data_IF_747699476471
#
_entry.id   IF_747699476471
#
_cell.length_a   1.000
_cell.length_b   1.000
_cell.length_c   1.000
_cell.angle_alpha   90.00
_cell.angle_beta   90.00
_cell.angle_gamma   90.00
#
_symmetry.space_group_name_H-M   'P 1'
#
loop_
_entity.id
_entity.type
_entity.pdbx_description
1 polymer ?
#
# COMPACT_ATOMS: atom_id res chain seq x y z
N UNK A 1 -49.41 1.90 10.24
CA UNK A 1 -49.82 3.76 10.32
C UNK A 1 -49.26 3.72 9.21
N UNK A 2 -50.05 4.30 8.18
CA UNK A 2 -49.79 4.85 6.62
C UNK A 2 -49.64 6.42 6.56
N UNK A 3 -48.27 6.67 5.75
CA UNK A 3 -48.07 7.15 5.33
C UNK A 3 -48.52 8.26 4.16
N UNK A 4 -49.21 9.12 3.93
CA UNK A 4 -49.80 9.69 3.23
C UNK A 4 -48.96 10.16 1.93
N UNK A 5 -49.16 10.15 1.02
CA UNK A 5 -48.74 10.82 -0.15
C UNK A 5 -49.59 12.20 -0.48
N UNK A 6 -48.74 13.02 -0.14
CA UNK A 6 -49.55 14.57 -0.74
C UNK A 6 -49.17 14.47 -2.25
N UNK A 7 -49.91 14.41 -3.32
CA UNK A 7 -49.41 14.96 -4.89
C UNK A 7 -50.07 16.64 -4.94
N UNK A 8 -49.58 17.49 -4.70
CA UNK A 8 -49.67 18.42 -5.60
C UNK A 8 -49.52 18.70 -7.02
N UNK A 9 -50.64 18.31 -7.46
CA UNK A 9 -50.54 19.02 -9.14
C UNK A 9 -50.20 20.42 -9.71
N UNK A 10 -49.23 20.61 -10.11
CA UNK A 10 -49.14 22.07 -10.75
C UNK A 10 -49.54 21.72 -12.34
N UNK A 11 -50.08 22.59 -12.93
CA UNK A 11 -50.56 22.29 -14.14
C UNK A 11 -49.26 22.83 -15.07
N UNK A 12 -48.88 22.58 -15.82
CA UNK A 12 -47.91 22.75 -16.97
C UNK A 12 -48.15 23.67 -17.89
N UNK A 13 -47.20 25.01 -17.67
CA UNK A 13 -46.94 25.96 -18.55
C UNK A 13 -45.62 25.46 -19.59
N UNK A 14 -45.85 25.40 -20.68
CA UNK A 14 -44.88 24.69 -22.17
C UNK A 14 -43.86 25.89 -22.49
N UNK A 15 -42.56 25.91 -21.75
CA UNK A 15 -41.66 26.63 -22.47
C UNK A 15 -40.53 25.95 -21.88
N UNK A 16 -38.94 25.14 -23.11
CA UNK A 16 -38.62 24.64 -23.62
C UNK A 16 -37.42 24.26 -22.62
N UNK A 17 -37.09 23.03 -22.07
CA UNK A 17 -35.93 23.40 -21.48
C UNK A 17 -35.25 21.53 -20.98
N UNK A 18 -34.65 21.23 -21.88
CA UNK A 18 -34.29 19.45 -21.60
C UNK A 18 -33.27 19.76 -20.43
N UNK A 19 -34.19 19.13 -18.89
CA UNK A 19 -33.27 19.27 -18.03
C UNK A 19 -32.76 17.60 -18.33
N UNK A 20 -31.33 17.90 -18.20
CA UNK A 20 -30.28 16.77 -18.44
C UNK A 20 -30.34 16.88 -16.67
N UNK A 21 -30.87 15.60 -16.10
CA UNK A 21 -30.60 14.78 -15.06
C UNK A 21 -28.90 14.33 -14.86
N UNK A 22 -28.12 15.44 -14.25
CA UNK A 22 -26.46 14.94 -14.49
C UNK A 22 -26.54 14.85 -13.13
N UNK A 23 -26.27 13.47 -12.69
CA UNK A 23 -25.96 13.13 -11.48
C UNK A 23 -24.41 13.70 -11.17
N UNK A 24 -24.58 14.91 -10.15
CA UNK A 24 -23.33 15.80 -10.31
C UNK A 24 -22.47 14.53 -9.11
N UNK A 25 -22.12 13.29 -9.56
CA UNK A 25 -20.68 12.85 -8.67
C UNK A 25 -19.87 13.78 -7.74
N UNK A 26 -20.32 14.90 -6.80
CA UNK A 26 -19.21 15.39 -6.56
C UNK A 26 -18.16 14.62 -5.99
N UNK A 27 -16.82 15.11 -6.78
CA UNK A 27 -15.25 14.54 -6.72
C UNK A 27 -14.98 14.67 -5.70
N UNK A 28 -15.04 13.79 -4.74
CA UNK A 28 -14.46 13.70 -3.53
C UNK A 28 -13.78 15.02 -2.49
N UNK A 29 -13.93 15.72 -2.35
CA UNK A 29 -12.95 16.64 -1.62
C UNK A 29 -12.25 16.09 -1.23
N UNK A 30 -10.78 16.97 -1.94
CA UNK A 30 -9.62 16.13 -1.32
C UNK A 30 -9.07 17.40 -0.24
N UNK A 31 -8.95 15.97 1.34
CA UNK A 31 -9.33 16.91 2.69
C UNK A 31 -7.99 18.04 2.62
N UNK A 32 -8.31 19.47 3.00
CA UNK A 32 -6.82 20.41 3.17
C UNK A 32 -5.76 20.10 3.87
N UNK A 33 -5.70 19.15 4.41
CA UNK A 33 -4.14 18.60 4.96
C UNK A 33 -3.11 18.00 4.58
N UNK A 34 -3.52 18.11 2.89
CA UNK A 34 -2.50 17.97 2.24
C UNK A 34 -1.51 19.13 1.60
N UNK A 35 -1.77 20.19 2.46
CA UNK A 35 -1.17 21.24 1.76
C UNK A 35 -0.15 21.43 2.87
N UNK A 36 1.23 21.51 2.48
CA UNK A 36 2.49 21.79 3.15
C UNK A 36 2.62 23.10 3.84
N UNK A 37 2.75 23.50 5.26
CA UNK A 37 3.20 25.24 5.67
C UNK A 37 4.23 25.38 5.28
N UNK A 38 5.38 24.53 5.12
CA UNK A 38 6.94 24.47 5.17
C UNK A 38 6.76 25.61 3.75
N UNK A 39 8.19 26.73 3.57
CA UNK A 39 8.02 27.44 2.40
C UNK A 39 9.24 26.38 1.64
N UNK A 40 9.28 26.71 0.47
CA UNK A 40 10.08 26.06 -1.14
C UNK A 40 11.00 25.16 -0.71
N UNK A 41 12.27 26.26 -0.30
CA UNK A 41 13.38 25.65 0.30
C UNK A 41 13.74 24.68 1.37
N UNK A 42 12.36 25.32 2.53
CA UNK A 42 12.54 24.03 3.55
C UNK A 42 11.70 22.59 3.10
N UNK A 43 11.24 22.51 2.45
CA UNK A 43 10.79 21.31 1.47
C UNK A 43 11.20 20.92 0.93
N UNK A 44 13.04 21.65 0.42
CA UNK A 44 13.55 20.31 0.12
C UNK A 44 14.34 19.72 1.61
N UNK A 45 13.87 20.27 2.33
CA UNK A 45 14.85 19.20 3.74
C UNK A 45 14.35 17.99 3.75
N UNK A 46 14.57 17.12 3.49
CA UNK A 46 13.88 15.94 3.90
C UNK A 46 13.14 15.53 4.88
N UNK A 47 14.40 15.84 6.23
CA UNK A 47 13.73 15.86 7.70
C UNK A 47 12.12 16.21 8.07
N UNK A 48 12.89 17.60 7.33
CA UNK A 48 11.89 18.82 7.49
C UNK A 48 10.42 18.10 7.02
N UNK A 49 10.43 18.10 5.59
CA UNK A 49 9.19 17.38 5.09
C UNK A 49 8.33 16.00 5.73
N UNK A 50 9.23 15.28 5.94
CA UNK A 50 8.71 14.31 7.21
C UNK A 50 8.02 14.76 8.16
N UNK A 51 8.38 15.05 8.91
CA UNK A 51 8.06 15.98 10.31
C UNK A 51 6.55 17.33 10.13
N UNK A 52 6.39 17.77 8.61
CA UNK A 52 5.25 18.69 8.12
C UNK A 52 4.36 17.43 8.04
N UNK A 53 4.56 16.45 7.15
CA UNK A 53 3.99 15.47 6.86
C UNK A 53 3.36 14.44 7.65
N UNK A 54 3.80 14.13 8.85
CA UNK A 54 3.74 13.24 9.48
C UNK A 54 2.97 14.54 10.85
N UNK A 55 2.98 15.72 11.22
CA UNK A 55 1.98 16.67 11.76
C UNK A 55 0.77 16.44 10.75
N UNK A 56 0.86 16.85 9.72
CA UNK A 56 -0.74 16.96 9.05
C UNK A 56 -1.31 15.68 9.07
N UNK A 57 -0.64 14.85 9.12
CA UNK A 57 -1.70 13.47 8.25
C UNK A 57 -2.16 12.70 9.51
N UNK A 58 -1.43 13.13 11.02
CA UNK A 58 -1.49 12.31 11.85
C UNK A 58 -3.16 12.38 12.31
N UNK A 59 -3.44 13.77 13.04
CA UNK A 59 -4.98 13.70 13.33
C UNK A 59 -6.06 12.89 12.85
N UNK A 60 -6.14 13.12 10.92
CA UNK A 60 -7.11 12.16 10.06
C UNK A 60 -6.59 10.64 10.35
N UNK A 61 -5.36 10.67 10.28
CA UNK A 61 -5.26 9.10 10.50
C UNK A 61 -5.38 8.30 11.78
N UNK A 62 -5.14 9.05 13.13
CA UNK A 62 -5.69 8.71 14.40
C UNK A 62 -7.11 8.58 14.21
N UNK A 63 -8.14 9.21 14.19
CA UNK A 63 -9.06 9.47 13.97
C UNK A 63 -10.18 7.83 12.69
N UNK A 64 -9.48 7.81 11.99
CA UNK A 64 -9.68 6.29 10.82
C UNK A 64 -9.73 5.33 11.44
N UNK A 65 -8.26 5.28 11.85
CA UNK A 65 -7.52 4.39 13.06
C UNK A 65 -8.73 4.05 14.34
N UNK A 66 -9.04 4.85 15.24
CA UNK A 66 -9.88 4.72 16.47
C UNK A 66 -11.27 3.95 15.57
N UNK A 67 -11.72 4.48 14.33
CA UNK A 67 -13.12 4.07 14.01
C UNK A 67 -13.00 2.29 13.69
N UNK A 68 -11.63 2.43 13.60
CA UNK A 68 -11.71 0.61 13.25
C UNK A 68 -11.31 -0.07 14.89
N UNK A 69 -11.16 0.40 15.69
CA UNK A 69 -10.29 -0.14 16.80
C UNK A 69 -9.07 -0.21 16.92
N UNK A 70 -8.16 0.57 16.10
CA UNK A 70 -6.70 0.59 15.91
C UNK A 70 -6.01 1.79 16.29
N UNK A 71 -4.74 1.72 16.46
CA UNK A 71 -3.93 3.09 16.87
C UNK A 71 -2.73 3.38 15.90
N UNK A 72 -2.67 4.67 15.96
CA UNK A 72 -1.46 5.23 15.09
C UNK A 72 -0.41 5.34 15.60
N UNK A 73 0.74 4.45 15.34
CA UNK A 73 2.17 4.10 15.98
C UNK A 73 1.73 2.41 16.62
N UNK A 74 0.99 2.21 16.28
CA UNK A 74 1.08 0.65 16.11
C UNK A 74 1.69 -0.16 15.39
N UNK A 75 2.06 -1.44 15.47
CA UNK A 75 3.09 -1.85 14.43
C UNK A 75 2.11 -2.41 13.28
N UNK A 76 3.27 -1.69 12.01
CA UNK A 76 2.26 -1.71 10.65
C UNK A 76 3.11 -3.09 10.08
N UNK A 77 2.28 -3.41 8.99
CA UNK A 77 2.46 -4.47 8.16
C UNK A 77 2.13 -4.21 6.49
N UNK A 78 2.58 -4.58 4.98
CA UNK A 78 2.04 -4.02 4.37
C UNK A 78 1.89 -5.07 3.37
N UNK A 79 1.07 -5.29 2.75
CA UNK A 79 0.98 -6.20 1.51
C UNK A 79 0.77 -5.36 0.22
N UNK A 80 1.59 -5.76 -1.02
CA UNK A 80 1.26 -5.29 -2.57
C UNK A 80 0.69 -6.76 -3.24
N UNK A 81 -0.41 -5.97 -4.03
CA UNK A 81 -0.81 -6.75 -5.19
C UNK A 81 -0.62 -6.43 -6.43
N UNK A 82 -0.08 -7.03 -7.09
CA UNK A 82 0.89 -6.59 -8.26
C UNK A 82 -0.65 -6.65 -9.72
N UNK A 83 -1.58 -7.76 -9.54
CA UNK A 83 -2.11 -8.03 -10.71
C UNK A 83 -3.52 -6.89 -10.30
N UNK A 84 -3.88 -6.36 -9.10
CA UNK A 84 -5.02 -5.61 -8.73
C UNK A 84 -4.03 -3.96 -8.44
N UNK A 85 -3.16 -3.20 -8.69
CA UNK A 85 -1.97 -2.54 -8.09
C UNK A 85 -2.75 -1.76 -7.03
N UNK A 86 -2.60 -2.68 -6.15
CA UNK A 86 -3.02 -2.70 -4.80
C UNK A 86 -2.19 -2.64 -3.11
N UNK A 87 -1.61 -1.63 -3.05
CA UNK A 87 -0.74 -1.75 -1.25
C UNK A 87 -2.18 -1.28 -0.18
N UNK A 88 -1.77 -2.65 0.58
CA UNK A 88 -2.78 -2.78 1.98
C UNK A 88 -1.55 -2.26 2.93
N UNK A 89 -2.43 -1.81 4.46
CA UNK A 89 -1.73 -1.35 5.68
C UNK A 89 -2.89 -2.14 6.54
N UNK A 90 -2.11 -3.22 6.77
CA UNK A 90 -2.48 -4.06 8.44
C UNK A 90 -1.56 -3.25 9.53
N UNK A 91 -2.41 -3.20 10.71
CA UNK A 91 -2.26 -2.49 11.94
C UNK A 91 -2.50 -3.56 13.47
N UNK A 92 -1.25 -3.96 13.69
CA UNK A 92 -1.57 -4.75 15.13
C UNK A 92 -2.33 -4.81 16.04
N UNK A 93 -3.43 -5.00 16.05
CA UNK A 93 -4.39 -4.60 17.37
C UNK A 93 -3.39 -5.19 18.69
N UNK A 94 -3.97 -4.25 19.89
CA UNK A 94 -2.80 -4.41 20.72
C UNK A 94 -3.41 -5.55 21.75
N UNK A 95 -4.84 -6.01 21.77
CA UNK A 95 -5.54 -6.42 22.73
C UNK A 95 -5.55 -7.81 21.97
N UNK A 96 -5.50 -8.22 20.88
CA UNK A 96 -5.76 -9.27 20.00
C UNK A 96 -4.26 -10.26 19.89
N UNK A 97 -3.37 -8.93 19.74
CA UNK A 97 -1.73 -9.43 19.06
C UNK A 97 -2.08 -9.60 17.57
N UNK A 98 -3.20 -9.78 16.81
CA UNK A 98 -2.82 -9.50 15.68
C UNK A 98 -3.60 -8.60 14.80
N UNK A 99 -3.01 -8.81 13.29
CA UNK A 99 -2.68 -7.26 12.51
C UNK A 99 -4.24 -7.76 12.03
N UNK A 100 -5.10 -6.24 11.82
CA UNK A 100 -6.34 -5.93 11.04
C UNK A 100 -5.57 -5.22 9.77
N UNK A 101 -6.52 -5.26 9.04
CA UNK A 101 -7.07 -4.66 7.67
C UNK A 101 -7.64 -3.08 7.77
N UNK A 102 -6.42 -2.23 7.48
CA UNK A 102 -6.91 -0.67 7.77
C UNK A 102 -7.03 -0.05 6.47
N UNK A 103 -6.80 0.12 6.17
CA UNK A 103 -7.01 0.31 4.31
C UNK A 103 -5.84 -0.12 3.10
N UNK A 104 -6.59 -0.10 1.83
CA UNK A 104 -6.17 -0.25 0.66
C UNK A 104 -5.82 0.99 -0.01
N UNK A 105 -4.35 1.08 -1.04
CA UNK A 105 -4.17 2.15 -2.05
C UNK A 105 -3.92 1.74 -3.47
N UNK A 106 -4.87 2.53 -4.72
CA UNK A 106 -3.91 1.98 -5.54
C UNK A 106 -2.93 2.62 -5.93
N UNK A 107 -2.20 2.02 -6.53
CA UNK A 107 -0.84 1.85 -6.82
C UNK A 107 -0.93 2.71 -8.00
N UNK A 108 -0.35 3.56 -8.44
CA UNK A 108 -0.51 4.80 -9.35
C UNK A 108 0.61 4.43 -10.68
N UNK A 109 1.59 4.01 -10.33
CA UNK A 109 1.99 3.43 -11.57
C UNK A 109 3.03 2.05 -11.63
N UNK A 110 3.41 1.24 -11.89
CA UNK A 110 3.91 0.03 -11.08
C UNK A 110 4.99 -0.55 -12.96
N UNK A 111 6.18 -1.21 -13.30
CA UNK A 111 6.46 -1.69 -14.66
C UNK A 111 6.61 -3.27 -13.94
N UNK A 112 6.26 -3.60 -15.30
CA UNK A 112 6.53 -5.39 -15.51
C UNK A 112 5.18 -6.00 -15.74
N UNK A 113 5.42 -7.42 -15.34
CA UNK A 113 4.57 -8.02 -15.40
C UNK A 113 4.46 -8.50 -14.10
N UNK A 114 3.33 -9.92 -14.20
CA UNK A 114 3.13 -11.00 -12.90
C UNK A 114 4.43 -12.19 -13.08
N UNK A 115 5.24 -12.15 -12.15
CA UNK A 115 6.43 -12.90 -12.36
C UNK A 115 7.29 -11.70 -10.93
N UNK A 116 8.84 -12.66 -10.77
CA UNK A 116 9.73 -11.69 -9.96
C UNK A 116 10.47 -10.96 -10.95
N UNK A 117 10.93 -10.11 -10.17
CA UNK A 117 12.35 -9.33 -10.63
C UNK A 117 13.79 -10.22 -10.51
N UNK A 118 14.34 -10.22 -11.99
CA UNK A 118 15.62 -11.19 -11.94
C UNK A 118 16.97 -10.46 -12.21
N UNK A 119 17.00 -9.05 -12.82
CA UNK A 119 18.29 -8.31 -13.01
C UNK A 119 17.90 -6.82 -12.44
N UNK A 120 18.95 -6.40 -12.53
CA UNK A 120 18.91 -4.70 -12.88
C UNK A 120 18.91 -4.11 -14.09
N UNK A 121 18.06 -3.23 -14.07
CA UNK A 121 17.24 -2.61 -15.26
C UNK A 121 16.47 -3.52 -16.27
N UNK A 122 15.70 -4.71 -15.48
CA UNK A 122 14.86 -5.41 -15.94
C UNK A 122 13.41 -5.30 -16.16
N UNK A 123 13.09 -3.96 -15.56
CA UNK A 123 12.02 -3.02 -15.22
C UNK A 123 10.94 -3.27 -14.95
N UNK A 124 11.37 -4.60 -13.96
CA UNK A 124 10.20 -5.56 -13.30
C UNK A 124 10.17 -5.33 -11.95
N UNK A 125 8.95 -5.21 -11.20
CA UNK A 125 8.92 -4.73 -9.90
C UNK A 125 8.53 -6.43 -9.07
N UNK A 126 9.08 -6.37 -8.29
CA UNK A 126 9.80 -7.73 -7.37
C UNK A 126 8.58 -8.41 -6.97
N UNK A 127 8.55 -9.88 -6.54
CA UNK A 127 7.57 -10.76 -5.75
C UNK A 127 8.43 -10.90 -4.38
N UNK A 128 7.46 -11.86 -3.48
CA UNK A 128 8.77 -12.36 -2.53
C UNK A 128 8.61 -11.38 -0.79
N UNK A 129 8.88 -11.90 -0.44
CA UNK A 129 8.89 -11.16 1.47
C UNK A 129 10.22 -10.06 2.19
N UNK A 130 9.79 -8.68 2.05
CA UNK A 130 10.61 -8.30 2.46
C UNK A 130 10.64 -7.12 4.07
N UNK A 131 11.58 -6.38 3.92
CA UNK A 131 11.15 -5.45 5.25
C UNK A 131 11.95 -4.13 5.27
N UNK A 132 11.37 -3.44 5.97
CA UNK A 132 12.15 -1.94 5.89
C UNK A 132 12.22 -1.61 7.49
N UNK A 133 13.37 -1.53 8.01
CA UNK A 133 13.58 -0.31 8.93
C UNK A 133 14.03 0.85 8.64
N UNK A 134 13.96 1.80 10.01
CA UNK A 134 14.57 3.21 9.90
C UNK A 134 15.64 3.80 8.77
N UNK A 135 16.04 2.90 8.67
CA UNK A 135 17.33 3.00 7.62
C UNK A 135 17.00 3.16 5.88
N UNK A 136 16.00 2.42 5.91
CA UNK A 136 15.43 2.23 4.89
C UNK A 136 14.10 3.16 4.21
N UNK A 137 13.67 4.13 5.15
CA UNK A 137 12.56 4.94 5.86
C UNK A 137 13.60 6.34 4.54
N UNK A 138 13.24 6.93 3.44
CA UNK A 138 13.81 7.59 2.85
C UNK A 138 13.14 9.17 2.79
N UNK A 139 13.27 9.95 3.26
CA UNK A 139 12.56 11.16 3.88
C UNK A 139 12.91 12.35 2.09
N UNK A 140 14.66 12.01 2.25
CA UNK A 140 14.67 12.78 1.24
C UNK A 140 15.08 12.41 -0.08
N UNK A 141 13.97 11.80 -0.78
CA UNK A 141 13.80 11.30 -2.22
C UNK A 141 13.31 12.37 -3.10
N UNK A 142 13.69 12.16 -3.88
CA UNK A 142 13.30 12.90 -5.27
C UNK A 142 12.17 12.65 -5.97
N UNK A 143 11.35 11.62 -5.20
CA UNK A 143 10.27 11.65 -5.46
C UNK A 143 9.37 12.06 -4.75
N UNK A 144 9.40 13.16 -3.57
CA UNK A 144 8.65 12.91 -2.28
C UNK A 144 8.89 12.71 -1.43
N UNK A 145 8.36 11.48 -0.93
CA UNK A 145 8.62 10.58 0.11
C UNK A 145 9.20 9.02 -0.10
N UNK A 146 9.88 8.61 0.41
CA UNK A 146 9.75 7.07 -0.30
C UNK A 146 10.26 5.86 0.81
N UNK A 147 10.12 4.40 0.55
CA UNK A 147 10.90 3.64 1.59
C UNK A 147 11.42 2.70 0.57
N UNK A 148 12.38 2.05 0.68
CA UNK A 148 12.88 1.20 -0.14
C UNK A 148 12.79 -0.22 0.98
N UNK A 149 12.02 -1.25 0.22
CA UNK A 149 11.63 -2.30 0.40
C UNK A 149 12.84 -3.60 0.76
N UNK A 150 13.92 -3.25 0.73
CA UNK A 150 14.83 -3.90 0.93
C UNK A 150 14.98 -5.78 -0.10
N UNK A 151 14.50 -5.28 -1.43
CA UNK A 151 15.65 -5.83 -2.45
C UNK A 151 16.84 -5.80 -2.85
N UNK A 152 17.45 -6.74 -2.91
CA UNK A 152 17.20 -8.21 -2.76
C UNK A 152 17.26 -8.48 -1.45
N UNK A 153 16.43 -9.11 -1.35
CA UNK A 153 16.45 -10.38 -0.41
C UNK A 153 17.44 -11.21 -0.24
N UNK A 154 16.77 -12.20 0.80
CA UNK A 154 18.15 -13.28 0.90
C UNK A 154 17.60 -14.78 -0.06
N UNK A 155 16.29 -14.53 -0.79
CA UNK A 155 15.70 -15.17 -1.43
C UNK A 155 16.17 -15.02 -2.74
N UNK A 156 16.23 -13.92 -2.99
CA UNK A 156 16.75 -13.04 -4.37
C UNK A 156 18.18 -13.63 -4.79
N UNK A 157 18.75 -13.33 -3.61
CA UNK A 157 20.04 -13.24 -3.87
C UNK A 157 20.55 -15.19 -3.88
N UNK A 158 20.00 -15.84 -3.15
CA UNK A 158 20.46 -17.11 -3.29
C UNK A 158 19.99 -18.03 -4.56
N UNK A 159 19.11 -17.41 -5.57
CA UNK A 159 18.54 -17.14 -6.70
C UNK A 159 19.35 -16.26 -7.91
N UNK A 160 20.45 -15.60 -7.35
CA UNK A 160 21.43 -14.94 -8.58
C UNK A 160 20.81 -13.66 -9.07
N UNK A 161 19.56 -13.29 -8.09
CA UNK A 161 19.34 -11.93 -8.89
C UNK A 161 19.60 -10.77 -8.66
N UNK A 162 20.07 -10.02 -9.48
CA UNK A 162 20.42 -8.33 -9.57
C UNK A 162 19.28 -6.83 -9.48
N UNK A 163 19.33 -6.32 -9.11
CA UNK A 163 18.80 -5.49 -8.99
C UNK A 163 19.25 -4.61 -7.46
N UNK A 164 18.37 -3.44 -7.22
CA UNK A 164 18.55 -2.60 -5.91
C UNK A 164 17.40 -1.68 -6.37
N UNK A 165 16.96 -1.17 -5.20
CA UNK A 165 16.15 0.55 -5.12
C UNK A 165 14.64 0.17 -5.70
N UNK A 166 14.30 -1.06 -4.90
CA UNK A 166 12.72 -1.09 -5.37
C UNK A 166 11.77 -0.44 -4.00
N UNK A 167 11.38 1.05 -4.88
CA UNK A 167 10.76 1.78 -3.56
C UNK A 167 9.72 1.70 -3.46
N UNK A 168 8.56 1.82 -2.55
CA UNK A 168 7.34 2.57 -2.77
C UNK A 168 7.58 4.03 -2.19
N UNK A 169 6.88 4.80 -3.81
CA UNK A 169 7.28 6.21 -3.66
C UNK A 169 6.06 7.37 -4.06
N UNK A 170 6.73 8.27 -3.95
CA UNK A 170 5.39 9.64 -4.21
C UNK A 170 5.17 9.67 -5.56
N UNK A 171 4.86 10.70 -6.05
CA UNK A 171 4.95 10.93 -7.99
C UNK A 171 4.66 9.97 -8.78
N UNK A 172 3.72 10.59 -9.79
CA UNK A 172 3.28 9.19 -10.66
C UNK A 172 4.00 9.14 -11.95
N UNK A 173 5.41 8.78 -11.24
CA UNK A 173 6.32 8.22 -12.78
C UNK A 173 7.31 6.55 -11.76
N UNK A 174 6.98 5.63 -12.62
CA UNK A 174 7.61 4.72 -12.20
C UNK A 174 8.71 3.69 -12.76
N UNK A 175 9.62 3.01 -13.25
CA UNK A 175 10.44 2.32 -13.25
C UNK A 175 11.14 1.14 -12.73
N UNK A 176 9.94 0.68 -12.53
CA UNK A 176 10.24 -0.81 -11.52
C UNK A 176 9.81 -0.62 -10.12
N UNK A 177 9.56 0.83 -9.52
CA UNK A 177 9.47 0.76 -8.44
C UNK A 177 7.18 0.52 -7.93
N UNK A 178 7.20 0.77 -6.96
CA UNK A 178 5.54 1.05 -6.75
C UNK A 178 5.37 2.24 -6.45
N UNK A 179 5.11 3.08 -7.37
CA UNK A 179 4.60 4.87 -7.46
C UNK A 179 3.20 5.11 -7.36
N UNK A 180 2.99 5.67 -6.17
CA UNK A 180 2.00 6.27 -5.32
C UNK A 180 1.12 7.50 -6.10
N UNK A 181 0.68 8.21 -5.30
CA UNK A 181 0.73 10.10 -5.40
C UNK A 181 1.23 10.41 -3.75
N UNK A 182 1.91 12.25 -4.20
CA UNK A 182 1.86 12.40 -3.29
C UNK A 182 1.23 12.52 -2.07
N UNK A 183 0.11 12.66 -2.11
CA UNK A 183 -0.92 12.50 -1.32
C UNK A 183 -1.35 10.88 -0.45
N UNK A 184 -1.35 9.91 -1.14
CA UNK A 184 -1.25 8.64 -0.74
C UNK A 184 -0.10 7.85 -0.49
N UNK A 185 1.38 8.48 -0.69
CA UNK A 185 2.35 8.34 0.03
C UNK A 185 2.49 8.45 1.12
N UNK A 186 2.05 10.14 1.64
CA UNK A 186 1.93 10.92 2.93
C UNK A 186 1.20 9.72 3.97
N UNK A 187 0.16 9.18 3.67
CA UNK A 187 -0.31 8.91 4.55
C UNK A 187 0.02 7.03 5.36
N UNK A 188 0.74 6.54 4.13
CA UNK A 188 1.41 5.16 4.44
C UNK A 188 2.72 5.62 4.82
N UNK A 189 3.62 6.81 4.38
CA UNK A 189 4.81 6.74 4.96
C UNK A 189 4.46 7.34 6.73
N UNK A 190 3.54 7.70 6.75
CA UNK A 190 2.95 8.19 8.27
C UNK A 190 2.97 7.07 9.31
N UNK A 191 2.31 6.13 8.83
CA UNK A 191 1.69 5.37 9.02
C UNK A 191 3.13 4.09 9.44
N UNK A 192 3.87 3.91 8.66
CA UNK A 192 5.23 3.32 8.97
C UNK A 192 6.46 3.88 9.84
N UNK A 193 5.95 5.40 9.39
CA UNK A 193 6.83 6.20 10.47
C UNK A 193 6.60 6.13 12.15
N UNK A 194 5.85 6.61 12.27
CA UNK A 194 4.94 6.12 13.55
C UNK A 194 5.23 5.07 14.19
N UNK A 195 5.33 4.29 13.84
CA UNK A 195 5.26 2.96 13.84
C UNK A 195 6.62 2.61 14.51
N UNK A 196 7.59 3.20 13.40
CA UNK A 196 8.80 2.94 13.82
C UNK A 196 9.79 3.56 14.79
N UNK A 197 9.30 4.88 14.63
CA UNK A 197 9.48 5.91 16.04
C UNK A 197 9.00 5.25 17.07
N UNK A 198 7.69 4.57 17.48
CA UNK A 198 6.90 3.84 18.12
C UNK A 198 7.80 2.75 18.86
N UNK A 199 8.63 2.43 18.27
CA UNK A 199 9.33 1.21 18.74
C UNK A 199 8.96 -0.53 17.55
N UNK A 200 8.42 -0.34 16.48
CA UNK A 200 8.59 -1.21 15.99
C UNK A 200 9.74 -1.16 15.24
N UNK A 201 10.50 -1.94 15.70
CA UNK A 201 12.65 -2.37 14.72
C UNK A 201 12.20 -2.60 13.42
N UNK A 202 11.43 -2.77 12.30
CA UNK A 202 10.96 -3.00 10.99
C UNK A 202 9.89 -3.61 10.73
N UNK A 203 8.90 -3.02 9.70
CA UNK A 203 7.72 -3.52 9.57
C UNK A 203 8.25 -4.66 8.21
N UNK A 204 7.34 -5.39 7.70
CA UNK A 204 6.89 -6.17 6.69
C UNK A 204 6.77 -5.95 5.62
N UNK A 205 6.99 -5.99 4.12
CA UNK A 205 6.43 -5.54 3.17
C UNK A 205 6.32 -7.68 2.35
N UNK A 206 5.07 -7.89 2.21
CA UNK A 206 4.98 -8.84 1.07
C UNK A 206 4.28 -8.11 -0.06
N UNK A 207 4.43 -8.91 -1.48
CA UNK A 207 4.33 -8.50 -2.70
C UNK A 207 4.28 -10.20 -3.48
N UNK A 208 2.56 -9.90 -3.95
CA UNK A 208 1.82 -10.82 -4.33
C UNK A 208 1.78 -10.25 -5.89
N UNK A 209 1.98 -11.85 -6.71
CA UNK A 209 1.63 -11.43 -7.90
C UNK A 209 -0.02 -11.31 -8.15
N UNK A 210 -0.89 -11.55 -6.72
CA UNK A 210 -2.44 -11.20 -7.22
C UNK A 210 -2.96 -12.07 -5.88
N UNK A 211 -4.45 -11.82 -5.50
CA UNK A 211 -4.47 -12.24 -4.53
C UNK A 211 -4.73 -13.98 -4.42
N UNK A 212 -3.98 -14.61 -3.76
CA UNK A 212 -3.35 -16.00 -3.73
C UNK A 212 -4.62 -16.85 -3.67
N UNK A 213 -5.83 -16.31 -3.78
CA UNK A 213 -6.59 -17.82 -4.32
C UNK A 213 -6.58 -18.85 -4.74
N UNK A 214 -6.69 -19.90 -4.29
CA UNK A 214 -6.57 -21.24 -4.98
C UNK A 214 -7.85 -21.35 -6.56
N UNK A 215 -8.91 -20.23 -7.14
CA UNK A 215 -9.36 -20.13 -7.85
C UNK A 215 -8.47 -19.57 -8.52
N UNK A 216 -7.54 -18.24 -8.05
CA UNK A 216 -7.00 -17.33 -9.07
C UNK A 216 -5.60 -18.10 -9.41
N UNK A 217 -4.89 -19.20 -8.73
CA UNK A 217 -3.63 -19.54 -8.53
C UNK A 217 -3.90 -20.76 -9.84
N UNK A 218 -4.98 -21.50 -9.30
CA UNK A 218 -5.12 -22.12 -10.79
C UNK A 218 -5.42 -22.60 -12.19
N UNK A 219 -5.35 -21.02 -12.73
CA UNK A 219 -5.51 -20.85 -13.39
C UNK A 219 -3.77 -20.50 -14.51
N UNK A 220 -3.02 -20.38 -13.18
CA UNK A 220 -1.59 -20.30 -13.74
C UNK A 220 -0.75 -21.74 -13.94
N UNK A 221 -1.27 -22.36 -13.83
CA UNK A 221 -0.47 -23.77 -13.97
C UNK A 221 0.52 -24.08 -14.99
N UNK A 222 0.34 -23.09 -16.41
CA UNK A 222 1.10 -23.31 -17.21
C UNK A 222 2.26 -22.21 -16.96
N UNK A 223 2.17 -21.18 -16.14
CA UNK A 223 3.31 -20.22 -15.88
C UNK A 223 4.63 -21.05 -15.34
N UNK A 224 5.62 -20.64 -16.03
CA UNK A 224 7.34 -20.91 -15.42
C UNK A 224 7.34 -20.30 -14.08
N UNK A 225 6.57 -19.50 -13.48
CA UNK A 225 6.32 -19.04 -12.40
C UNK A 225 5.68 -19.69 -11.50
N UNK A 226 5.30 -20.97 -11.93
CA UNK A 226 3.71 -21.44 -10.89
C UNK A 226 4.40 -22.26 -9.41
N UNK A 227 5.72 -22.81 -9.59
CA UNK A 227 6.53 -23.53 -8.66
C UNK A 227 7.17 -22.33 -7.57
N UNK A 228 6.99 -21.09 -8.25
CA UNK A 228 7.70 -19.96 -7.33
C UNK A 228 6.39 -19.55 -6.57
N UNK A 229 5.47 -19.40 -7.05
CA UNK A 229 3.88 -18.61 -7.19
C UNK A 229 3.89 -19.77 -5.64
N UNK A 230 3.56 -21.26 -5.29
CA UNK A 230 3.29 -22.19 -4.79
C UNK A 230 3.74 -21.92 -3.47
N UNK A 231 4.98 -21.85 -3.73
CA UNK A 231 5.49 -21.43 -2.48
C UNK A 231 5.52 -19.99 -1.85
N UNK A 232 5.27 -18.94 -2.24
CA UNK A 232 4.40 -17.92 -2.17
C UNK A 232 3.41 -17.61 -1.34
N UNK A 233 2.40 -18.77 -1.73
CA UNK A 233 1.37 -19.00 -1.41
C UNK A 233 1.21 -19.05 0.28
N UNK A 234 2.19 -20.05 0.03
CA UNK A 234 2.99 -20.67 1.84
C UNK A 234 2.79 -20.04 2.81
N UNK A 235 3.55 -18.84 2.48
CA UNK A 235 3.52 -17.67 3.21
C UNK A 235 2.20 -16.40 3.41
N UNK A 236 1.41 -16.63 2.06
CA UNK A 236 0.29 -15.58 2.34
C UNK A 236 -0.87 -16.74 3.15
N UNK A 237 -0.68 -17.58 3.08
CA UNK A 237 -2.07 -18.35 3.83
C UNK A 237 -1.84 -18.73 5.05
N UNK A 238 -0.77 -18.54 5.40
CA UNK A 238 -0.01 -18.36 6.98
C UNK A 238 -0.85 -16.96 7.50
N UNK A 239 -0.55 -15.94 6.82
CA UNK A 239 -0.98 -14.55 7.33
C UNK A 239 -2.66 -14.47 7.15
N UNK A 240 -3.19 -15.25 6.43
CA UNK A 240 -4.68 -15.15 5.67
C UNK A 240 -5.26 -15.95 7.74
N UNK A 241 -4.60 -17.40 7.55
CA UNK A 241 -5.03 -17.88 8.92
C UNK A 241 -4.35 -17.19 10.08
N UNK A 242 -3.65 -17.04 10.58
CA UNK A 242 -2.79 -16.64 12.17
C UNK A 242 -3.07 -14.95 12.12
N UNK A 243 -3.37 -14.37 11.08
CA UNK A 243 -3.51 -12.84 11.04
C UNK A 243 -2.39 -12.26 11.75
N UNK A 244 -0.95 -12.68 11.55
CA UNK A 244 0.49 -12.36 12.21
C UNK A 244 1.43 -12.57 11.20
N UNK A 245 2.07 -12.25 10.24
CA UNK A 245 2.60 -12.10 9.52
C UNK A 245 4.08 -13.39 10.52
N UNK A 246 4.43 -14.04 8.84
CA UNK A 246 5.26 -15.51 9.45
C UNK A 246 6.85 -14.64 9.42
N UNK A 247 7.50 -15.34 10.02
CA UNK A 247 9.44 -15.49 10.08
C UNK A 247 9.46 -15.75 9.02
N UNK A 248 10.55 -15.14 8.39
CA UNK A 248 10.96 -15.64 6.49
C UNK A 248 12.42 -16.32 6.53
N UNK A 249 12.29 -16.95 6.59
CA UNK A 249 13.99 -18.06 6.10
C UNK A 249 14.24 -18.25 4.82
N UNK A 250 15.35 -18.68 4.61
CA UNK A 250 15.56 -19.31 2.72
C UNK A 250 16.21 -20.53 3.07
N UNK A 251 16.03 -21.24 2.50
CA UNK A 251 16.46 -23.09 2.44
C UNK A 251 16.62 -23.71 1.28
N UNK A 252 17.67 -24.03 0.95
CA UNK A 252 17.33 -24.93 -0.54
C UNK A 252 16.97 -24.19 -1.22
N UNK A 253 17.38 -22.52 -1.82
CA UNK A 253 16.52 -21.85 -2.57
C UNK A 253 15.48 -21.46 -2.87
N UNK A 254 14.67 -22.27 -1.31
CA UNK A 254 12.71 -22.19 -1.11
C UNK A 254 13.12 -20.79 -0.36
N UNK A 255 11.87 -20.30 0.15
CA UNK A 255 11.10 -19.41 1.45
C UNK A 255 11.07 -20.64 2.48
N UNK A 256 11.13 -20.61 3.33
CA UNK A 256 10.26 -21.23 4.45
C UNK A 256 9.95 -20.39 6.08
N UNK A 257 8.66 -20.42 6.44
CA UNK A 257 8.21 -20.38 6.71
C UNK A 257 7.72 -20.65 8.37
N UNK A 258 7.68 -19.67 9.65
CA UNK A 258 8.23 -20.26 11.31
C UNK A 258 6.81 -19.06 11.80
#
# INVERSE_FOLDING_TARGET
>A
MRILLIATLCTASALGGFLWYGIHVRAPSIPMDHISQLSDDEYQDGMLREQDTVKRRSPRLASALAEKDLKLGDPVFVRIFKESRELEIWIKHRESGKFRHFRTWPIAAMSGDLGPKLAEGDRQAPEGFYSVDRSNMKPDSTFHLAFNIGYPNAYDQAQGRTGSFIMVHGNRVSIGCFAMTDYLVEEIYTLCTTALENGQRYFRVHVFPFQMSEARLSKETGSKWYDFWLNLKEGYDWFEEKKTPPEVSVRGKRYVFE
#
